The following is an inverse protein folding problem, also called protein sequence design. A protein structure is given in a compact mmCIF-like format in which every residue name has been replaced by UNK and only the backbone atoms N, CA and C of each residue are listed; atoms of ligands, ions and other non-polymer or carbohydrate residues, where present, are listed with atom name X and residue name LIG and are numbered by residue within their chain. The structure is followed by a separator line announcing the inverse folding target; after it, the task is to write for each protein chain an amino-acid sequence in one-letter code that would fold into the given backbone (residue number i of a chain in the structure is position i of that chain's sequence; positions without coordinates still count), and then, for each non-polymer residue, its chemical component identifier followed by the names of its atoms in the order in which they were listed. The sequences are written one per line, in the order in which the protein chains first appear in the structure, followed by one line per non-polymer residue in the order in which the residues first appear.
data_IF_906522367830
#
_entry.id   IF_906522367830
#
_cell.length_a   1.000
_cell.length_b   1.000
_cell.length_c   1.000
_cell.angle_alpha   90.00
_cell.angle_beta   90.00
_cell.angle_gamma   90.00
#
_symmetry.space_group_name_H-M   'P 1'
#
loop_
_entity.id
_entity.type
_entity.pdbx_description
1 polymer ?
#
# COMPACT_ATOMS: atom_id res chain seq x y z
N UNK A 1 47.41 -14.42 -17.88
CA UNK A 1 46.45 -15.17 -16.62
C UNK A 1 45.18 -14.27 -16.85
N UNK A 2 44.34 -15.57 -17.58
CA UNK A 2 42.87 -15.16 -17.65
C UNK A 2 42.17 -15.11 -16.23
N UNK A 3 41.68 -13.99 -15.68
CA UNK A 3 40.76 -14.28 -14.45
C UNK A 3 39.54 -14.26 -14.55
N UNK A 4 39.01 -15.76 -15.10
CA UNK A 4 37.56 -16.40 -15.30
C UNK A 4 36.97 -16.35 -13.68
N UNK A 5 35.81 -15.09 -14.29
CA UNK A 5 35.00 -15.04 -12.63
C UNK A 5 34.00 -16.14 -12.93
N UNK A 6 34.44 -17.73 -12.26
CA UNK A 6 33.66 -18.99 -12.00
C UNK A 6 32.35 -18.52 -11.16
N UNK A 7 31.66 -17.71 -11.15
CA UNK A 7 30.41 -18.44 -10.84
C UNK A 7 29.15 -17.15 -10.91
N UNK A 8 29.25 -17.17 -12.55
CA UNK A 8 27.82 -16.53 -13.23
C UNK A 8 26.95 -17.40 -13.97
N UNK A 9 25.90 -17.65 -12.88
CA UNK A 9 24.97 -19.01 -13.21
C UNK A 9 24.08 -18.11 -14.27
N UNK A 10 23.73 -19.02 -15.18
CA UNK A 10 22.65 -18.83 -16.22
C UNK A 10 21.52 -18.67 -15.77
N UNK A 11 20.78 -16.98 -16.28
CA UNK A 11 19.65 -16.55 -15.69
C UNK A 11 18.70 -17.06 -16.98
N UNK A 12 17.99 -17.98 -16.98
CA UNK A 12 17.19 -18.06 -17.85
C UNK A 12 15.98 -16.57 -18.33
N UNK A 13 15.85 -16.20 -19.86
CA UNK A 13 15.58 -15.18 -20.07
C UNK A 13 13.68 -15.61 -20.24
N UNK A 14 13.06 -14.94 -19.39
CA UNK A 14 11.68 -15.22 -20.25
C UNK A 14 10.90 -14.81 -21.68
N UNK A 15 10.51 -14.84 -22.29
CA UNK A 15 9.34 -14.04 -23.20
C UNK A 15 8.57 -13.72 -23.22
N UNK A 16 8.21 -13.70 -21.65
CA UNK A 16 6.66 -12.98 -20.75
C UNK A 16 6.46 -11.82 -21.31
N UNK A 17 5.30 -11.32 -21.77
CA UNK A 17 4.90 -9.90 -22.06
C UNK A 17 5.30 -8.98 -21.08
N UNK A 18 4.69 -9.55 -19.70
CA UNK A 18 4.99 -8.40 -18.83
C UNK A 18 6.60 -7.64 -18.18
N UNK A 19 6.41 -6.79 -18.54
CA UNK A 19 7.34 -5.75 -18.04
C UNK A 19 7.68 -5.83 -16.47
N UNK A 20 8.43 -5.88 -15.65
CA UNK A 20 8.75 -5.75 -14.18
C UNK A 20 8.86 -4.57 -13.91
N UNK A 21 7.62 -3.97 -13.53
CA UNK A 21 7.69 -2.57 -12.64
C UNK A 21 9.21 -2.22 -11.54
N UNK A 22 9.65 -1.72 -11.22
CA UNK A 22 10.92 -1.87 -10.21
C UNK A 22 9.94 -1.36 -9.06
N UNK A 23 10.54 -1.90 -7.52
CA UNK A 23 10.29 -1.53 -6.34
C UNK A 23 10.12 -0.11 -5.92
N UNK A 24 10.90 0.82 -6.67
CA UNK A 24 11.21 1.79 -6.67
C UNK A 24 9.44 2.54 -7.17
N UNK A 25 9.13 2.95 -8.13
CA UNK A 25 8.15 3.24 -8.96
C UNK A 25 7.02 2.55 -8.35
N UNK A 26 6.71 0.99 -7.96
CA UNK A 26 5.14 0.74 -6.95
C UNK A 26 5.50 1.35 -6.14
N UNK A 27 6.36 1.88 -4.93
CA UNK A 27 6.06 2.46 -3.84
C UNK A 27 5.91 4.11 -3.43
N UNK A 28 6.31 4.68 -4.99
CA UNK A 28 6.17 6.07 -5.41
C UNK A 28 4.49 6.28 -5.62
N UNK A 29 4.43 5.29 -6.32
CA UNK A 29 2.66 5.20 -6.72
C UNK A 29 1.79 4.85 -6.09
N UNK A 30 1.84 4.11 -4.44
CA UNK A 30 1.20 3.83 -3.66
C UNK A 30 0.75 5.14 -2.91
N UNK A 31 2.48 5.46 -2.72
CA UNK A 31 2.53 6.96 -1.80
C UNK A 31 1.87 7.79 -2.82
N UNK A 32 1.82 7.97 -3.36
CA UNK A 32 1.29 9.56 -4.35
C UNK A 32 -0.64 9.19 -3.91
N UNK A 33 -1.10 7.61 -4.23
CA UNK A 33 -2.21 7.67 -4.14
C UNK A 33 -3.20 7.70 -2.79
N UNK A 34 -2.28 7.05 -1.90
CA UNK A 34 -2.72 7.46 -0.81
C UNK A 34 -3.35 8.62 -0.29
N UNK A 35 -2.02 9.83 -0.60
CA UNK A 35 -1.99 11.46 -0.16
C UNK A 35 -2.97 12.57 -1.40
N UNK A 36 -2.97 11.65 -2.31
CA UNK A 36 -4.36 12.21 -2.52
C UNK A 36 -6.02 11.55 -2.09
N UNK A 37 -5.85 10.59 -1.89
CA UNK A 37 -7.22 9.78 -0.61
C UNK A 37 -7.24 10.56 0.40
N UNK A 38 -6.24 11.45 1.01
CA UNK A 38 -6.43 11.83 2.27
C UNK A 38 -6.68 13.00 2.09
N UNK A 39 -6.30 14.05 0.78
CA UNK A 39 -7.17 15.27 0.34
C UNK A 39 -8.68 14.91 -0.14
N UNK A 40 -8.70 13.81 -0.79
CA UNK A 40 -9.75 13.59 -1.67
C UNK A 40 -11.10 13.43 -0.79
N UNK A 41 -10.71 12.21 0.57
CA UNK A 41 -11.94 11.87 1.37
C UNK A 41 -11.79 12.18 2.80
N UNK A 42 -12.95 12.15 3.55
CA UNK A 42 -13.07 13.50 4.39
C UNK A 42 -12.88 11.99 6.02
N UNK A 43 -12.80 10.46 5.61
CA UNK A 43 -12.50 9.61 6.77
C UNK A 43 -11.77 9.08 6.24
N UNK A 44 -10.89 8.19 7.39
CA UNK A 44 -9.90 7.18 6.87
C UNK A 44 -10.18 6.15 8.12
N UNK A 45 -10.37 4.44 7.89
CA UNK A 45 -10.30 3.51 8.50
C UNK A 45 -8.57 2.55 8.57
N UNK A 46 -8.21 1.99 9.87
CA UNK A 46 -7.89 0.87 9.72
C UNK A 46 -8.56 -0.41 10.38
N UNK A 47 -8.45 -1.16 9.53
CA UNK A 47 -8.75 -2.54 9.85
C UNK A 47 -8.29 -3.89 9.38
N UNK A 48 -8.02 -4.95 10.75
CA UNK A 48 -7.37 -6.13 10.49
C UNK A 48 -7.84 -6.87 9.15
N UNK A 49 -7.28 -8.30 8.67
CA UNK A 49 -8.07 -9.01 8.08
C UNK A 49 -7.19 -10.66 8.06
N UNK A 50 -7.79 -11.53 8.29
CA UNK A 50 -7.68 -12.26 8.65
C UNK A 50 -7.57 -13.49 7.16
N UNK A 51 -6.61 -14.31 6.89
CA UNK A 51 -6.84 -15.01 5.79
C UNK A 51 -7.11 -14.52 4.80
N UNK A 52 -5.97 -13.57 4.07
CA UNK A 52 -6.44 -12.72 2.97
C UNK A 52 -6.11 -13.02 1.47
N UNK A 53 -7.02 -13.18 0.96
CA UNK A 53 -7.28 -13.95 -0.51
C UNK A 53 -7.50 -12.76 -1.46
N UNK A 54 -6.95 -12.68 -2.96
CA UNK A 54 -7.40 -11.76 -3.64
C UNK A 54 -8.63 -12.12 -4.13
N UNK A 55 -9.59 -12.81 -4.20
CA UNK A 55 -10.59 -13.41 -3.96
C UNK A 55 -11.55 -12.50 -3.62
N UNK A 56 -11.50 -12.29 -2.08
CA UNK A 56 -12.76 -12.10 -1.03
C UNK A 56 -12.04 -10.49 -0.94
N UNK A 57 -11.14 -10.22 -1.68
CA UNK A 57 -10.55 -8.50 -1.67
C UNK A 57 -11.35 -7.95 -3.23
N UNK A 58 -11.53 -8.86 -4.19
CA UNK A 58 -13.01 -8.43 -5.01
C UNK A 58 -14.08 -7.96 -4.71
N UNK A 59 -13.99 -9.05 -4.06
CA UNK A 59 -16.38 -8.81 -3.66
C UNK A 59 -16.16 -7.88 -2.83
N UNK A 60 -15.29 -7.81 -1.83
CA UNK A 60 -15.13 -6.29 -0.85
C UNK A 60 -15.07 -4.92 -1.96
N UNK A 61 -14.10 -5.20 -2.79
CA UNK A 61 -14.30 -3.69 -3.55
C UNK A 61 -14.93 -3.35 -4.12
N UNK A 62 -16.26 -4.68 -4.75
CA UNK A 62 -16.94 -4.47 -5.59
C UNK A 62 -18.77 -3.76 -5.15
N UNK A 63 -18.12 -4.27 -3.53
CA UNK A 63 -19.51 -3.25 -3.11
C UNK A 63 -19.10 -2.39 -2.29
N UNK A 64 -18.09 -1.98 -2.24
CA UNK A 64 -17.19 -0.76 -1.68
C UNK A 64 -16.58 0.27 -2.55
N UNK A 65 -17.37 0.75 -3.82
CA UNK A 65 -17.12 1.25 -5.10
C UNK A 65 -16.92 2.63 -4.66
N UNK A 66 -17.54 3.21 -3.48
CA UNK A 66 -17.06 4.36 -3.10
C UNK A 66 -15.99 4.63 -2.40
N UNK A 67 -15.49 3.85 -1.97
CA UNK A 67 -14.68 3.96 -0.83
C UNK A 67 -12.87 3.25 -1.54
N UNK A 68 -12.01 3.79 -0.86
CA UNK A 68 -10.50 3.58 -1.53
C UNK A 68 -10.00 2.94 -0.60
N UNK A 69 -9.81 1.47 -0.98
CA UNK A 69 -9.08 0.16 -0.03
C UNK A 69 -7.38 0.14 -0.17
N UNK A 70 -6.60 0.22 0.27
CA UNK A 70 -5.26 0.29 0.12
C UNK A 70 -4.77 -0.92 1.22
N UNK A 71 -3.74 -1.73 0.63
CA UNK A 71 -3.15 -2.94 1.12
C UNK A 71 -1.86 -3.07 0.62
N UNK A 72 -1.07 -2.83 1.35
CA UNK A 72 0.34 -2.19 1.25
C UNK A 72 1.89 -2.54 1.86
N UNK A 73 2.50 -2.49 2.17
CA UNK A 73 3.83 -3.05 3.40
C UNK A 73 3.16 -1.68 4.35
N UNK A 74 2.87 -2.22 5.61
CA UNK A 74 2.51 -1.12 6.69
C UNK A 74 3.41 -0.16 6.59
N UNK A 75 5.11 -0.44 6.01
CA UNK A 75 5.91 0.80 6.56
C UNK A 75 6.19 1.65 5.30
N UNK A 76 4.98 1.25 4.28
CA UNK A 76 4.92 2.93 3.28
C UNK A 76 3.84 3.57 4.01
N UNK A 77 2.76 2.65 3.99
CA UNK A 77 1.50 2.96 4.67
C UNK A 77 1.81 3.99 6.11
N UNK A 78 2.32 3.58 6.70
CA UNK A 78 3.08 4.51 8.18
C UNK A 78 3.79 5.79 7.55
N UNK A 79 4.77 5.75 6.23
CA UNK A 79 5.56 6.71 5.83
C UNK A 79 4.48 7.52 4.94
N UNK A 80 3.38 6.65 4.17
CA UNK A 80 2.31 7.91 3.43
C UNK A 80 1.38 8.53 4.40
N UNK A 81 1.40 8.10 5.53
CA UNK A 81 0.47 9.55 6.66
C UNK A 81 2.08 10.51 7.77
N UNK A 82 2.61 9.87 7.59
CA UNK A 82 3.78 11.06 8.50
C UNK A 82 3.73 9.79 10.01
N UNK A 83 5.40 9.62 10.04
CA UNK A 83 5.70 9.22 11.24
C UNK A 83 5.67 9.99 12.73
N UNK A 84 5.37 11.23 12.27
CA UNK A 84 6.06 12.48 13.22
C UNK A 84 4.63 13.18 12.97
N UNK A 85 4.24 14.01 14.13
CA UNK A 85 3.44 15.38 13.96
C UNK A 85 3.83 16.13 13.04
N UNK A 86 5.41 16.63 12.54
CA UNK A 86 5.81 17.50 11.64
C UNK A 86 5.62 16.76 10.52
N UNK A 87 6.01 15.87 10.04
CA UNK A 87 5.72 14.88 8.70
C UNK A 87 4.44 14.65 8.28
N UNK A 88 3.32 15.08 8.86
CA UNK A 88 1.85 15.07 8.75
C UNK A 88 1.11 16.08 7.89
N UNK A 89 0.93 14.69 6.78
CA UNK A 89 -0.42 15.13 5.68
C UNK A 89 -1.57 16.14 6.28
N UNK A 90 -2.16 16.05 6.85
CA UNK A 90 -3.09 16.17 7.60
C UNK A 90 -2.97 16.08 9.31
N UNK A 91 -3.72 16.67 9.93
CA UNK A 91 -4.06 16.63 11.37
C UNK A 91 -4.45 15.89 11.78
N UNK A 92 -2.94 15.21 13.08
CA UNK A 92 -3.54 13.83 13.64
C UNK A 92 -3.31 12.62 12.84
N UNK A 93 -3.01 12.95 11.43
CA UNK A 93 -3.04 11.13 10.74
C UNK A 93 -1.90 10.80 10.81
N UNK A 94 -0.55 11.39 11.93
CA UNK A 94 0.37 9.94 11.90
C UNK A 94 -0.09 9.23 13.12
N UNK A 95 -1.09 9.17 13.94
CA UNK A 95 -1.73 8.39 15.25
C UNK A 95 -2.34 7.21 14.54
N UNK A 96 -3.06 7.28 13.05
CA UNK A 96 -2.99 6.16 12.47
C UNK A 96 -1.82 5.21 11.80
N UNK A 97 -0.78 5.68 12.20
CA UNK A 97 0.38 5.00 11.82
C UNK A 97 0.93 3.92 12.98
N UNK A 98 0.76 4.10 14.17
CA UNK A 98 0.95 2.99 15.22
C UNK A 98 -0.50 1.97 14.95
N UNK A 99 -1.66 2.21 14.37
CA UNK A 99 -2.28 0.73 14.31
C UNK A 99 -1.70 0.22 13.23
N UNK A 100 -0.77 0.57 12.25
CA UNK A 100 -0.27 -0.30 11.23
C UNK A 100 0.33 -1.26 11.14
N UNK A 101 0.14 -2.43 12.03
CA UNK A 101 0.91 -3.46 13.04
C UNK A 101 0.42 -5.11 12.15
N UNK A 102 1.06 -6.14 11.70
CA UNK A 102 -0.08 -7.10 11.37
C UNK A 102 -0.42 -7.00 10.19
N UNK A 103 -1.19 -7.78 9.89
CA UNK A 103 -2.00 -7.85 8.44
C UNK A 103 -3.23 -7.20 8.19
N UNK A 104 -2.97 -5.68 7.65
CA UNK A 104 -3.99 -4.50 8.21
C UNK A 104 -4.27 -4.17 6.70
N UNK A 105 -4.91 -3.01 6.64
CA UNK A 105 -5.19 -2.35 5.26
C UNK A 105 -5.77 -1.01 5.87
N UNK A 106 -5.87 -0.29 4.94
CA UNK A 106 -6.54 1.31 5.14
C UNK A 106 -7.63 1.41 4.26
N UNK A 107 -8.76 2.38 4.73
CA UNK A 107 -9.81 2.21 3.95
C UNK A 107 -9.99 3.54 3.93
N UNK A 108 -10.58 4.75 3.15
CA UNK A 108 -10.73 5.93 2.79
C UNK A 108 -12.46 6.03 1.92
N UNK A 109 -12.94 6.86 3.05
CA UNK A 109 -14.82 6.57 2.60
C UNK A 109 -14.92 8.30 3.26
N UNK A 110 -15.98 9.06 2.17
CA UNK A 110 -16.82 9.61 2.73
C UNK A 110 -18.11 9.22 3.40
N UNK A 111 -18.92 8.15 3.58
CA UNK A 111 -19.95 7.85 4.44
C UNK A 111 -19.28 8.27 5.92
N UNK A 112 -20.49 8.80 6.67
CA UNK A 112 -20.74 8.79 7.62
C UNK A 112 -20.67 7.63 8.24
N UNK A 113 -19.88 7.52 9.38
CA UNK A 113 -19.89 6.32 10.43
C UNK A 113 -21.76 5.97 11.06
N UNK A 114 -22.29 5.05 11.06
CA UNK A 114 -23.30 4.78 11.51
C UNK A 114 -23.33 4.54 13.11
N UNK A 115 -23.44 5.90 13.82
CA UNK A 115 -23.31 5.23 15.59
C UNK A 115 -24.26 4.00 15.60
#
# INVERSE_FOLDING_TARGET
RLNMSKNKRIRPVNLTKTKKKSRAVRKASLKEKIVQCVEEYSSVYVFSVNDMRNSKLKDVREELKDCRMFFGSNKILSVSFGRNPEEEIAGNIHQISQFLEGDVGVLFTNKKKKS
#
